data_IF_079967955695
#
_entry.id   IF_079967955695
#
_cell.length_a   1.000
_cell.length_b   1.000
_cell.length_c   1.000
_cell.angle_alpha   90.00
_cell.angle_beta   90.00
_cell.angle_gamma   90.00
#
_symmetry.space_group_name_H-M   'P 1'
#
loop_
_entity.id
_entity.type
_entity.pdbx_description
1 polymer ?
#
# COMPACT_ATOMS: atom_id res chain seq x y z
N UNK A 1 31.91 -24.53 37.05
CA UNK A 1 30.91 -24.98 38.54
C UNK A 1 30.08 -23.63 38.42
N UNK A 2 29.02 -23.72 38.77
CA UNK A 2 27.77 -22.15 39.66
C UNK A 2 27.84 -22.88 40.97
N UNK A 3 27.61 -21.51 41.73
CA UNK A 3 26.41 -20.76 42.54
C UNK A 3 26.34 -19.38 42.44
N UNK A 4 25.10 -18.50 41.95
CA UNK A 4 23.66 -18.92 42.61
C UNK A 4 24.27 -18.51 44.61
N UNK A 5 22.74 -17.66 44.95
CA UNK A 5 21.57 -17.07 44.50
C UNK A 5 21.02 -15.86 45.26
N UNK A 6 20.50 -15.24 45.68
CA UNK A 6 18.97 -14.06 45.85
C UNK A 6 19.87 -13.78 47.21
N UNK A 7 19.38 -12.63 47.99
CA UNK A 7 18.04 -11.72 47.51
C UNK A 7 17.52 -10.32 48.42
N UNK A 8 16.99 -9.89 48.41
CA UNK A 8 15.93 -9.06 49.47
C UNK A 8 16.39 -7.65 50.27
N UNK A 9 15.98 -6.48 50.51
CA UNK A 9 14.19 -5.86 49.73
C UNK A 9 14.09 -4.61 50.09
N UNK A 10 13.07 -3.43 49.56
CA UNK A 10 12.99 -2.32 50.11
C UNK A 10 12.10 -2.40 51.81
N UNK A 11 11.25 -1.18 52.56
CA UNK A 11 11.10 0.30 52.31
C UNK A 11 11.07 1.04 53.33
N UNK A 12 11.39 2.46 52.60
CA UNK A 12 11.16 4.26 53.29
C UNK A 12 10.56 4.80 52.77
N UNK A 13 9.48 5.75 52.43
CA UNK A 13 8.30 5.95 53.04
C UNK A 13 7.57 7.09 52.94
N UNK A 14 6.52 7.48 53.38
CA UNK A 14 5.66 8.41 52.69
C UNK A 14 5.54 9.66 54.18
N UNK A 15 4.95 10.95 53.11
CA UNK A 15 4.10 12.24 53.78
C UNK A 15 5.14 13.73 54.63
N UNK A 16 4.52 14.84 53.54
CA UNK A 16 3.99 15.52 54.64
C UNK A 16 3.11 16.32 53.42
N UNK A 17 2.08 16.70 54.12
CA UNK A 17 1.31 18.03 53.16
C UNK A 17 1.74 19.63 54.05
N UNK A 18 1.19 20.23 53.38
CA UNK A 18 1.61 21.83 53.55
C UNK A 18 1.24 22.47 53.00
N UNK A 19 0.06 23.22 53.15
CA UNK A 19 -0.62 24.53 52.34
C UNK A 19 -0.20 25.81 52.31
N UNK A 20 -0.10 27.09 51.30
CA UNK A 20 -0.65 27.92 51.46
C UNK A 20 -0.58 28.63 50.14
N UNK A 21 -1.16 29.66 49.56
CA UNK A 21 -1.40 30.22 48.91
C UNK A 21 -0.54 31.67 48.43
N UNK A 22 -0.64 32.17 47.15
CA UNK A 22 -1.24 33.46 46.48
C UNK A 22 -0.66 33.23 45.18
N UNK A 23 -1.70 34.28 44.18
CA UNK A 23 -1.76 35.34 43.38
C UNK A 23 -0.70 34.92 42.20
N UNK A 24 -1.26 35.06 40.90
CA UNK A 24 -0.10 34.56 39.51
C UNK A 24 -1.31 34.68 38.22
N UNK A 25 -1.68 35.70 38.10
CA UNK A 25 -2.84 36.01 36.76
C UNK A 25 -1.61 36.19 35.95
N UNK A 26 -2.06 35.30 34.92
CA UNK A 26 -1.84 35.22 33.30
C UNK A 26 -2.98 34.75 32.27
N UNK A 27 -4.22 35.61 31.97
CA UNK A 27 -4.34 35.50 30.92
C UNK A 27 -4.17 34.33 29.80
N UNK A 28 -5.64 33.44 29.82
CA UNK A 28 -5.96 32.61 28.92
C UNK A 28 -7.29 33.08 28.05
N UNK A 29 -6.49 33.58 26.81
CA UNK A 29 -7.55 33.76 25.62
C UNK A 29 -7.99 32.54 25.02
N UNK A 30 -9.30 32.50 25.27
CA UNK A 30 -10.03 30.85 24.80
C UNK A 30 -10.32 31.86 23.06
N UNK A 31 -9.51 30.99 22.32
CA UNK A 31 -9.95 30.96 20.72
C UNK A 31 -11.01 30.05 20.78
N UNK A 32 -12.32 30.47 20.11
CA UNK A 32 -13.21 30.46 19.34
C UNK A 32 -13.09 29.58 18.25
N UNK A 33 -13.13 28.28 17.77
CA UNK A 33 -13.09 27.57 16.75
C UNK A 33 -14.17 28.21 15.29
N UNK A 34 -13.67 28.93 14.63
CA UNK A 34 -14.36 29.04 13.34
C UNK A 34 -15.01 28.04 12.71
N UNK A 35 -16.16 28.16 11.55
CA UNK A 35 -16.91 27.25 11.13
C UNK A 35 -16.16 27.28 9.43
N UNK A 36 -15.41 26.82 9.14
CA UNK A 36 -15.17 26.06 7.83
C UNK A 36 -15.20 25.00 7.35
N UNK A 37 -16.60 24.20 7.51
CA UNK A 37 -16.85 23.10 6.47
C UNK A 37 -17.42 23.72 5.20
N UNK A 38 -16.31 24.36 3.81
CA UNK A 38 -17.05 23.97 2.57
C UNK A 38 -16.96 22.66 2.50
N UNK A 39 -18.35 22.70 1.50
CA UNK A 39 -18.99 21.66 1.14
C UNK A 39 -18.67 21.20 -0.22
N UNK A 40 -18.19 19.70 -0.05
CA UNK A 40 -18.08 18.86 -1.32
C UNK A 40 -19.67 18.94 -1.79
N UNK A 41 -19.59 19.00 -3.32
CA UNK A 41 -21.11 19.16 -4.23
C UNK A 41 -21.92 18.00 -3.68
N UNK A 42 -22.86 17.63 -3.67
CA UNK A 42 -23.62 16.51 -3.70
C UNK A 42 -24.23 16.17 -4.84
N UNK A 43 -23.64 15.66 -6.25
CA UNK A 43 -23.88 15.25 -7.28
C UNK A 43 -23.41 14.20 -7.87
N UNK A 44 -22.57 13.27 -6.92
CA UNK A 44 -22.62 11.97 -7.70
C UNK A 44 -23.35 10.98 -6.66
N UNK A 45 -24.74 11.22 -6.38
CA UNK A 45 -25.63 10.34 -5.64
C UNK A 45 -26.89 10.12 -6.48
N UNK A 46 -27.87 9.23 -6.66
CA UNK A 46 -28.74 9.01 -7.54
C UNK A 46 -28.86 9.25 -8.84
N UNK A 47 -28.35 8.27 -9.37
CA UNK A 47 -29.16 8.16 -10.72
C UNK A 47 -29.36 6.24 -11.30
N UNK A 48 -29.65 5.50 -10.58
CA UNK A 48 -30.22 4.12 -10.99
C UNK A 48 -31.38 3.54 -10.26
N UNK A 49 -32.14 4.32 -12.06
CA UNK A 49 -33.50 3.87 -11.89
C UNK A 49 -33.47 2.44 -12.60
N UNK A 50 -34.13 1.23 -11.91
CA UNK A 50 -34.25 0.42 -13.24
C UNK A 50 -34.51 0.75 -14.67
N UNK A 51 -33.75 0.08 -15.41
CA UNK A 51 -33.99 -0.25 -16.85
C UNK A 51 -34.03 -1.64 -16.85
N UNK A 52 -34.73 -2.57 -17.91
CA UNK A 52 -35.15 -3.71 -17.98
C UNK A 52 -33.74 -4.78 -18.30
N UNK A 53 -34.06 -5.90 -18.36
CA UNK A 53 -32.95 -7.05 -18.34
C UNK A 53 -33.11 -7.52 -19.56
N UNK A 54 -32.44 -6.56 -20.63
CA UNK A 54 -32.15 -6.90 -22.09
C UNK A 54 -30.40 -7.36 -22.28
N UNK A 55 -30.27 -8.61 -22.84
CA UNK A 55 -29.04 -9.05 -23.47
C UNK A 55 -27.48 -8.43 -22.80
N UNK A 56 -26.76 -9.60 -22.02
CA UNK A 56 -25.97 -9.14 -21.20
C UNK A 56 -24.77 -9.85 -21.99
N UNK A 57 -24.56 -9.53 -23.23
CA UNK A 57 -23.31 -10.30 -24.35
C UNK A 57 -22.43 -9.90 -25.06
N UNK A 58 -22.87 -8.01 -25.15
CA UNK A 58 -22.28 -7.12 -25.76
C UNK A 58 -22.00 -6.25 -25.19
N UNK A 59 -21.70 -5.55 -23.74
CA UNK A 59 -21.17 -4.47 -23.21
C UNK A 59 -19.29 -5.20 -22.34
N UNK A 60 -19.23 -6.40 -22.65
CA UNK A 60 -17.97 -6.71 -22.48
C UNK A 60 -16.71 -6.19 -23.75
N UNK A 61 -17.17 -4.66 -24.06
CA UNK A 61 -16.94 -4.14 -25.46
C UNK A 61 -15.18 -3.99 -24.60
N UNK A 62 -14.18 -4.77 -24.90
CA UNK A 62 -13.00 -4.36 -25.07
C UNK A 62 -12.25 -3.12 -24.41
N UNK A 63 -12.12 -3.53 -23.04
CA UNK A 63 -11.62 -2.70 -22.02
C UNK A 63 -10.26 -2.81 -22.74
N UNK A 64 -9.48 -1.27 -22.51
CA UNK A 64 -8.53 -1.93 -23.29
C UNK A 64 -7.61 -2.38 -21.84
N UNK A 65 -6.32 -2.98 -22.16
CA UNK A 65 -5.59 -3.66 -21.18
C UNK A 65 -4.59 -2.76 -20.67
N UNK A 66 -4.96 -1.81 -19.35
CA UNK A 66 -3.92 -0.98 -19.36
C UNK A 66 -3.31 -1.11 -17.67
N UNK A 67 -2.06 -1.57 -17.69
CA UNK A 67 -1.39 -1.22 -16.01
C UNK A 67 -0.84 -0.23 -15.24
N UNK A 68 -1.08 -0.05 -14.27
CA UNK A 68 -0.55 0.81 -13.44
C UNK A 68 0.74 -0.14 -12.94
N UNK A 69 1.75 0.82 -13.00
CA UNK A 69 2.99 0.42 -12.36
C UNK A 69 3.37 0.98 -11.26
N UNK A 70 3.63 1.41 -10.30
CA UNK A 70 3.46 2.35 -9.08
C UNK A 70 4.74 1.80 -8.19
N UNK A 71 5.88 2.89 -8.26
CA UNK A 71 6.68 2.16 -7.19
C UNK A 71 8.02 1.60 -7.82
N UNK A 72 7.34 0.98 -9.15
CA UNK A 72 7.82 -0.24 -9.57
C UNK A 72 8.94 0.10 -10.15
N UNK A 73 9.77 1.49 -10.54
CA UNK A 73 10.95 1.46 -11.53
C UNK A 73 12.22 1.02 -10.86
N UNK A 74 12.42 0.20 -9.86
CA UNK A 74 13.20 -0.29 -8.93
C UNK A 74 13.58 -1.45 -8.33
N UNK A 75 13.32 -2.06 -7.90
CA UNK A 75 13.59 -4.09 -7.71
C UNK A 75 12.09 -4.39 -8.21
N UNK A 76 11.35 -3.93 -8.58
CA UNK A 76 10.09 -4.81 -9.50
C UNK A 76 10.01 -4.43 -10.38
N UNK A 77 11.64 -3.77 -11.35
CA UNK A 77 11.70 -3.37 -12.88
C UNK A 77 11.25 -4.97 -13.57
N UNK A 78 11.45 -5.74 -13.43
CA UNK A 78 11.30 -7.38 -14.13
C UNK A 78 10.30 -7.53 -14.08
N UNK A 79 9.47 -7.15 -13.03
CA UNK A 79 7.66 -7.20 -13.14
C UNK A 79 7.48 -6.54 -13.65
N UNK A 80 7.42 -5.10 -13.49
CA UNK A 80 7.02 -4.01 -14.22
C UNK A 80 7.01 -4.31 -15.95
N UNK A 81 8.12 -5.11 -15.77
CA UNK A 81 8.37 -5.29 -17.64
C UNK A 81 7.36 -6.38 -18.09
N UNK A 82 6.86 -7.52 -17.17
CA UNK A 82 6.25 -8.26 -17.39
C UNK A 82 4.90 -8.29 -17.51
N UNK A 83 4.56 -7.16 -16.19
CA UNK A 83 3.12 -6.49 -16.93
C UNK A 83 3.01 -5.86 -18.14
N UNK A 84 3.48 -4.53 -18.01
CA UNK A 84 3.78 -3.87 -19.55
C UNK A 84 3.59 -4.78 -20.57
N UNK A 85 4.23 -5.91 -21.11
CA UNK A 85 4.72 -6.90 -22.28
C UNK A 85 2.94 -7.21 -22.36
N UNK A 86 2.27 -7.21 -21.12
CA UNK A 86 0.97 -7.92 -21.64
C UNK A 86 0.24 -6.80 -21.85
N UNK A 87 -0.02 -5.68 -21.41
CA UNK A 87 -0.47 -4.34 -21.12
C UNK A 87 -0.56 -3.78 -23.00
N UNK A 88 -1.83 -3.07 -23.26
CA UNK A 88 -1.73 -1.82 -24.51
C UNK A 88 -1.20 -0.64 -23.97
N UNK A 89 -1.14 -0.08 -23.02
CA UNK A 89 -0.44 0.51 -22.43
C UNK A 89 -0.29 0.61 -21.00
N UNK A 90 1.27 1.04 -20.82
CA UNK A 90 1.38 1.37 -19.32
C UNK A 90 2.10 2.47 -18.06
N UNK A 91 1.16 2.79 -17.43
CA UNK A 91 1.37 4.22 -16.31
C UNK A 91 2.62 3.63 -15.73
N UNK A 92 3.03 4.14 -15.63
CA UNK A 92 4.69 3.92 -14.71
C UNK A 92 4.93 5.32 -14.21
N UNK A 93 4.63 5.50 -12.85
CA UNK A 93 4.45 6.16 -11.54
C UNK A 93 5.97 5.93 -10.70
N UNK A 94 7.11 7.09 -10.70
CA UNK A 94 7.96 6.83 -9.91
C UNK A 94 8.80 8.63 -9.75
N UNK A 95 8.92 8.79 -8.97
CA UNK A 95 9.87 10.00 -8.85
C UNK A 95 10.86 10.67 -9.64
N UNK A 96 11.25 9.74 -10.76
CA UNK A 96 12.09 9.58 -11.64
C UNK A 96 11.91 8.73 -12.78
N UNK A 97 10.37 8.82 -13.05
CA UNK A 97 9.55 8.04 -13.88
C UNK A 97 10.12 8.32 -15.87
N UNK A 98 10.14 9.52 -15.95
CA UNK A 98 10.81 10.34 -17.48
C UNK A 98 12.19 9.65 -17.55
N UNK A 99 12.66 9.52 -16.70
CA UNK A 99 14.28 8.43 -17.20
C UNK A 99 14.51 7.03 -17.03
N UNK A 100 13.20 6.60 -16.87
CA UNK A 100 12.97 4.83 -16.77
C UNK A 100 12.81 4.29 -18.09
N UNK A 101 13.35 3.24 -18.57
CA UNK A 101 12.84 2.44 -19.89
C UNK A 101 13.08 1.36 -19.38
N UNK A 102 12.47 0.35 -20.11
CA UNK A 102 13.08 -0.77 -20.24
C UNK A 102 14.41 -1.42 -21.00
N UNK A 103 14.76 -0.57 -21.49
CA UNK A 103 15.38 -1.08 -22.67
C UNK A 103 15.27 -1.68 -24.19
N UNK A 104 13.80 -1.41 -24.16
CA UNK A 104 13.14 -2.51 -25.52
C UNK A 104 12.27 -1.25 -26.33
N UNK A 105 12.43 -0.70 -26.91
CA UNK A 105 11.68 0.77 -27.71
C UNK A 105 10.30 0.14 -28.34
N UNK A 106 9.90 -0.65 -28.35
CA UNK A 106 8.29 -1.19 -28.70
C UNK A 106 7.68 -0.95 -27.12
N UNK A 107 8.21 -1.56 -26.20
CA UNK A 107 7.71 -1.87 -24.95
C UNK A 107 8.39 -0.58 -24.62
N UNK A 108 8.58 0.59 -24.76
CA UNK A 108 8.55 1.70 -24.16
C UNK A 108 7.72 2.65 -24.68
N UNK A 109 7.56 2.51 -26.07
CA UNK A 109 6.86 2.57 -26.85
C UNK A 109 5.00 2.90 -26.56
N UNK A 110 4.50 2.11 -25.33
CA UNK A 110 3.64 2.15 -25.33
C UNK A 110 3.57 2.55 -23.72
N UNK A 111 4.19 2.90 -22.90
CA UNK A 111 4.78 3.44 -21.66
C UNK A 111 4.69 4.57 -21.64
N UNK A 112 3.98 5.03 -20.40
CA UNK A 112 3.67 6.71 -20.04
C UNK A 112 4.04 7.19 -18.86
N UNK A 113 5.17 7.92 -19.03
CA UNK A 113 6.15 8.06 -17.63
C UNK A 113 4.90 9.32 -16.91
N UNK A 114 5.01 9.16 -15.32
CA UNK A 114 4.42 9.81 -14.77
C UNK A 114 5.02 10.27 -13.40
N UNK A 115 6.58 11.17 -13.31
CA UNK A 115 7.30 11.70 -12.32
C UNK A 115 6.82 11.86 -10.96
N UNK A 116 6.25 11.35 -10.83
CA UNK A 116 5.29 11.60 -9.15
C UNK A 116 5.67 11.08 -8.07
N UNK A 117 5.44 11.72 -7.00
CA UNK A 117 5.98 10.85 -5.59
C UNK A 117 4.72 10.66 -5.38
N UNK A 118 4.36 9.53 -4.82
CA UNK A 118 2.98 8.99 -4.17
C UNK A 118 3.06 9.44 -2.77
N UNK A 119 3.56 10.35 -2.42
CA UNK A 119 3.48 10.93 -0.95
C UNK A 119 3.09 12.89 -1.45
N UNK A 120 2.63 13.15 -2.74
CA UNK A 120 1.54 14.15 -3.26
C UNK A 120 0.47 13.54 -3.93
N UNK A 121 0.16 13.16 -2.58
CA UNK A 121 -1.04 12.19 -3.48
C UNK A 121 -1.95 13.02 -4.12
N UNK A 122 -2.84 14.36 -3.98
CA UNK A 122 -3.45 14.79 -4.68
C UNK A 122 -3.18 15.13 -6.65
N UNK A 123 -1.88 15.55 -6.46
CA UNK A 123 -1.16 15.89 -7.78
C UNK A 123 -1.35 14.41 -8.59
N UNK A 124 -0.71 13.61 -7.57
CA UNK A 124 -0.55 11.81 -8.43
C UNK A 124 -1.93 11.51 -9.05
N UNK A 125 -2.96 11.81 -8.16
CA UNK A 125 -4.14 10.85 -8.05
C UNK A 125 -5.04 11.75 -9.32
N UNK A 126 -4.83 12.99 -9.50
CA UNK A 126 -5.36 14.10 -10.80
C UNK A 126 -4.34 13.81 -12.13
N UNK A 127 -2.93 13.50 -12.18
CA UNK A 127 -2.85 12.68 -13.40
C UNK A 127 -3.30 11.32 -13.80
N UNK A 128 -3.10 10.32 -12.77
CA UNK A 128 -4.06 9.27 -13.04
C UNK A 128 -5.05 8.92 -13.48
N UNK A 129 -6.33 9.92 -13.03
CA UNK A 129 -7.77 9.55 -13.67
C UNK A 129 -7.63 10.01 -14.83
N UNK A 130 -6.68 10.84 -15.66
CA UNK A 130 -7.11 10.74 -17.34
C UNK A 130 -6.72 9.26 -17.72
N UNK A 131 -5.86 8.04 -17.15
CA UNK A 131 -5.25 6.89 -17.44
C UNK A 131 -6.16 6.08 -17.44
N UNK A 132 -6.96 5.91 -16.36
CA UNK A 132 -7.66 4.80 -15.60
C UNK A 132 -9.21 4.59 -16.60
N UNK A 133 -9.79 3.25 -16.37
CA UNK A 133 -9.90 2.56 -15.38
C UNK A 133 -8.02 1.24 -15.93
N UNK A 134 -7.90 0.70 -14.58
CA UNK A 134 -6.78 -0.23 -14.89
C UNK A 134 -6.94 -1.51 -14.74
N UNK A 135 -6.76 -2.71 -15.85
CA UNK A 135 -6.77 -3.85 -15.54
C UNK A 135 -5.95 -4.46 -14.71
N UNK A 136 -4.93 -3.83 -14.65
CA UNK A 136 -4.10 -4.42 -13.11
C UNK A 136 -3.44 -3.49 -12.90
N UNK A 137 -2.89 -3.24 -11.32
CA UNK A 137 -2.08 -2.53 -10.78
C UNK A 137 -1.64 -2.94 -9.67
N UNK A 138 -0.46 -3.10 -10.20
CA UNK A 138 1.18 -3.08 -9.49
C UNK A 138 1.79 -2.34 -8.76
N UNK A 139 1.19 -2.46 -7.48
CA UNK A 139 1.45 -0.97 -6.65
C UNK A 139 3.29 -1.34 -5.50
N UNK A 140 4.05 -0.48 -4.88
CA UNK A 140 4.72 -1.06 -3.98
C UNK A 140 5.27 0.94 -3.14
N UNK A 141 4.14 1.22 -2.48
CA UNK A 141 3.89 2.29 -1.61
C UNK A 141 3.99 2.02 0.07
N UNK A 142 4.91 2.63 0.30
CA UNK A 142 5.10 2.78 1.90
C UNK A 142 3.85 2.70 2.73
N UNK A 143 4.21 2.52 3.69
CA UNK A 143 2.84 2.14 4.56
C UNK A 143 2.14 3.33 5.63
N UNK A 144 1.14 3.98 5.74
CA UNK A 144 0.38 5.11 5.71
C UNK A 144 0.31 5.97 4.50
N UNK A 145 0.33 5.22 3.50
CA UNK A 145 -0.30 6.21 2.39
C UNK A 145 -2.04 5.62 2.06
N UNK A 146 -2.52 5.87 3.11
CA UNK A 146 -4.04 4.87 3.16
C UNK A 146 -5.44 5.93 2.51
N UNK A 147 -5.31 6.69 2.08
CA UNK A 147 -5.89 7.97 1.19
C UNK A 147 -5.70 7.52 0.08
N UNK A 148 -4.71 7.66 -0.33
CA UNK A 148 -4.02 6.79 -1.81
C UNK A 148 -4.35 5.32 -2.52
N UNK A 149 -4.21 4.31 -1.04
CA UNK A 149 -4.81 3.33 -1.21
C UNK A 149 -6.13 3.37 -1.52
N UNK A 150 -6.88 3.85 -0.81
CA UNK A 150 -8.45 3.84 -1.26
C UNK A 150 -8.59 4.45 -2.42
N UNK A 151 -8.19 5.14 -2.94
CA UNK A 151 -8.69 6.01 -4.33
C UNK A 151 -7.98 5.03 -5.35
N UNK A 152 -6.91 4.42 -5.30
CA UNK A 152 -6.42 3.61 -6.16
C UNK A 152 -7.04 2.10 -6.34
N UNK A 153 -7.58 1.62 -5.06
CA UNK A 153 -8.71 0.56 -5.67
C UNK A 153 -9.63 1.40 -6.11
N UNK A 154 -10.21 2.12 -6.25
CA UNK A 154 -11.29 2.98 -7.21
C UNK A 154 -10.99 3.24 -8.43
N UNK A 155 -9.42 3.33 -9.01
CA UNK A 155 -9.22 3.62 -10.49
C UNK A 155 -9.01 1.73 -10.76
N UNK A 156 -9.25 0.88 -10.72
CA UNK A 156 -9.08 -0.83 -10.98
C UNK A 156 -10.15 -0.82 -11.60
N UNK A 157 -9.92 -1.43 -13.21
CA UNK A 157 -11.60 -1.55 -13.51
C UNK A 157 -12.44 -2.59 -12.76
N UNK A 158 -13.55 -2.65 -13.39
CA UNK A 158 -14.23 -4.01 -12.77
C UNK A 158 -13.78 -5.42 -13.49
N UNK A 159 -13.38 -6.31 -12.75
CA UNK A 159 -12.76 -7.18 -13.46
C UNK A 159 -11.24 -7.39 -13.01
N UNK A 160 -10.79 -6.26 -12.71
CA UNK A 160 -9.27 -6.37 -13.23
C UNK A 160 -8.63 -6.32 -11.42
N UNK A 161 -7.17 -6.28 -11.81
CA UNK A 161 -6.48 -6.88 -10.19
C UNK A 161 -5.47 -6.00 -9.92
N UNK A 162 -5.31 -5.68 -8.10
CA UNK A 162 -4.46 -4.71 -7.51
C UNK A 162 -3.87 -5.47 -6.93
N UNK A 163 -2.02 -5.78 -7.39
CA UNK A 163 -1.76 -6.69 -6.43
C UNK A 163 -0.39 -5.71 -5.61
N UNK A 164 -0.65 -5.46 -4.31
CA UNK A 164 0.45 -4.86 -3.11
C UNK A 164 1.45 -5.49 -2.98
N UNK A 165 2.84 -5.01 -3.24
CA UNK A 165 4.09 -5.27 -2.84
C UNK A 165 4.16 -4.56 -1.45
N UNK A 166 4.55 -5.23 -0.14
CA UNK A 166 4.74 -4.76 0.46
C UNK A 166 6.23 -5.36 1.31
N UNK A 167 6.36 -4.58 2.27
CA UNK A 167 7.69 -4.72 2.88
C UNK A 167 7.29 -5.86 4.31
N UNK A 168 8.63 -6.94 5.03
CA UNK A 168 8.15 -7.58 5.90
C UNK A 168 7.24 -6.98 6.91
N UNK A 169 7.22 -5.69 7.25
CA UNK A 169 6.73 -4.91 8.59
C UNK A 169 5.29 -4.74 8.42
N UNK A 170 4.66 -5.20 6.97
CA UNK A 170 2.90 -5.02 6.79
C UNK A 170 2.56 -5.51 7.50
N UNK A 171 3.23 -6.93 7.48
CA UNK A 171 2.65 -8.39 8.94
C UNK A 171 1.97 -7.64 10.41
N UNK A 172 3.19 -7.13 10.72
CA UNK A 172 3.29 -6.98 12.16
C UNK A 172 1.71 -6.57 13.15
N UNK A 173 1.06 -7.06 13.71
CA UNK A 173 -0.10 -6.50 14.37
C UNK A 173 0.09 -4.56 15.24
N UNK A 174 -0.15 -4.30 15.56
CA UNK A 174 -0.21 -3.21 17.16
C UNK A 174 0.21 -3.96 18.49
N UNK A 175 0.91 -2.56 18.95
CA UNK A 175 1.10 -3.13 20.00
C UNK A 175 0.14 -3.67 21.03
N UNK A 176 -1.11 -3.48 20.63
CA UNK A 176 -2.25 -3.78 21.65
C UNK A 176 -2.90 -5.06 20.92
N UNK A 177 -2.76 -5.48 20.27
CA UNK A 177 -3.29 -6.43 19.13
C UNK A 177 -3.94 -5.63 18.20
N UNK A 178 -4.01 -5.11 17.48
CA UNK A 178 -4.38 -3.76 16.12
C UNK A 178 -4.23 -5.06 15.22
N UNK A 179 -4.88 -5.03 14.04
CA UNK A 179 -4.67 -5.34 12.62
C UNK A 179 -3.77 -5.25 12.43
N UNK A 180 -2.55 -5.87 11.85
CA UNK A 180 -2.16 -5.42 10.76
C UNK A 180 -2.34 -4.50 9.15
N UNK A 181 -1.50 -4.01 8.78
CA UNK A 181 -2.06 -2.88 7.59
C UNK A 181 -2.13 -4.05 6.42
N UNK A 182 -1.12 -4.95 6.38
CA UNK A 182 -2.00 -5.97 5.11
C UNK A 182 -3.19 -7.10 5.86
N UNK A 183 -3.66 -7.30 7.17
CA UNK A 183 -4.71 -7.72 7.32
C UNK A 183 -6.09 -6.43 7.17
N UNK A 184 -5.52 -5.17 7.24
CA UNK A 184 -6.29 -4.22 7.30
C UNK A 184 -7.08 -3.78 5.81
N UNK A 185 -6.05 -4.04 4.31
CA UNK A 185 -5.95 -3.84 3.38
C UNK A 185 -6.83 -5.41 2.81
N UNK A 186 -7.02 -6.48 3.23
CA UNK A 186 -7.43 -7.32 2.75
C UNK A 186 -8.59 -7.78 3.14
N UNK A 187 -8.90 -7.14 4.82
CA UNK A 187 -10.57 -7.53 5.40
C UNK A 187 -11.20 -6.45 3.90
N UNK A 188 -10.50 -4.89 4.31
CA UNK A 188 -11.36 -4.34 3.27
C UNK A 188 -11.94 -4.61 1.90
N UNK A 189 -10.85 -5.27 0.95
CA UNK A 189 -11.05 -5.56 -0.33
C UNK A 189 -11.44 -6.63 -0.48
N UNK A 190 -11.82 -7.78 0.51
CA UNK A 190 -12.25 -8.83 0.40
C UNK A 190 -13.88 -8.66 0.72
N UNK A 191 -14.22 -7.78 0.67
CA UNK A 191 -15.62 -7.01 0.84
C UNK A 191 -16.19 -5.88 -0.86
N UNK A 192 -15.51 -6.04 -1.70
CA UNK A 192 -15.20 -5.51 -3.07
C UNK A 192 -15.63 -6.78 -4.32
N UNK A 193 -16.41 -7.11 -4.48
CA UNK A 193 -16.38 -8.26 -5.50
C UNK A 193 -16.30 -7.91 -6.73
N UNK A 194 -15.72 -6.69 -7.46
CA UNK A 194 -15.59 -6.13 -8.22
C UNK A 194 -14.17 -5.58 -9.32
N UNK A 195 -13.60 -5.98 -7.54
CA UNK A 195 -11.76 -5.83 -7.95
C UNK A 195 -10.96 -7.63 -7.10
N UNK A 196 -9.84 -7.86 -8.11
CA UNK A 196 -9.58 -8.81 -7.76
C UNK A 196 -8.41 -8.45 -6.50
N UNK A 197 -8.22 -8.46 -5.43
CA UNK A 197 -7.40 -7.58 -4.47
C UNK A 197 -6.05 -9.09 -3.84
N UNK A 198 -4.74 -9.23 -4.29
CA UNK A 198 -3.61 -9.58 -3.68
C UNK A 198 -2.54 -8.95 -3.43
N UNK A 199 -1.87 -9.82 -2.59
CA UNK A 199 -0.38 -9.18 -1.79
C UNK A 199 0.56 -9.80 -1.79
N UNK A 200 1.75 -9.54 -1.90
CA UNK A 200 2.91 -9.63 -2.03
C UNK A 200 3.89 -9.44 -0.98
N UNK A 201 4.49 -9.89 0.10
CA UNK A 201 4.77 -9.81 1.48
C UNK A 201 6.46 -10.13 1.18
N UNK A 202 7.20 -9.04 1.33
CA UNK A 202 9.12 -9.45 0.99
C UNK A 202 9.27 -9.59 2.21
N UNK A 203 9.70 -10.83 2.38
CA UNK A 203 10.41 -11.18 3.85
C UNK A 203 12.05 -11.23 3.27
N UNK A 204 12.21 -12.19 3.92
CA UNK A 204 14.14 -12.43 3.83
C UNK A 204 14.70 -13.68 3.42
N UNK A 205 15.55 -13.98 2.65
CA UNK A 205 16.45 -15.63 2.85
C UNK A 205 17.26 -16.16 3.86
N UNK A 206 17.10 -16.95 4.16
CA UNK A 206 17.74 -18.32 5.79
C UNK A 206 18.25 -19.18 4.38
N UNK A 207 20.06 -18.99 4.64
CA UNK A 207 21.16 -19.90 3.97
C UNK A 207 21.92 -19.70 4.69
N UNK A 208 22.61 -20.83 4.61
CA UNK A 208 23.79 -21.85 5.40
C UNK A 208 23.79 -20.86 6.97
N UNK A 209 22.80 -20.82 7.68
CA UNK A 209 23.04 -20.45 9.16
C UNK A 209 22.55 -18.65 8.93
N UNK A 210 22.81 -17.97 8.01
CA UNK A 210 22.80 -16.93 7.91
C UNK A 210 21.35 -15.98 7.26
N UNK A 211 21.17 -14.96 7.31
CA UNK A 211 20.07 -14.44 7.12
C UNK A 211 20.70 -13.36 5.74
N UNK A 212 19.96 -13.35 4.59
CA UNK A 212 20.42 -11.91 3.78
C UNK A 212 18.69 -11.51 3.09
N UNK A 213 18.96 -10.24 2.56
CA UNK A 213 17.87 -9.45 1.95
C UNK A 213 17.49 -10.54 0.54
N UNK A 214 16.53 -10.06 -0.16
CA UNK A 214 15.42 -10.77 -0.88
C UNK A 214 16.29 -9.62 -2.11
N UNK A 215 16.75 -10.71 -3.41
CA UNK A 215 17.95 -9.59 -4.22
C UNK A 215 16.54 -9.33 -5.28
N UNK A 216 16.75 -8.10 -6.03
CA UNK A 216 15.74 -7.88 -7.33
C UNK A 216 15.08 -9.18 -7.80
N UNK A 217 15.16 -9.77 -8.39
CA UNK A 217 15.33 -11.25 -8.96
C UNK A 217 14.52 -11.99 -8.35
N UNK A 218 14.16 -12.24 -7.33
CA UNK A 218 13.43 -13.22 -5.77
C UNK A 218 12.30 -12.19 -5.82
N UNK A 219 12.32 -10.43 -5.18
CA UNK A 219 11.48 -9.73 -5.79
C UNK A 219 10.31 -9.49 -6.25
N UNK A 220 10.74 -9.57 -7.89
CA UNK A 220 10.15 -9.64 -8.90
C UNK A 220 9.77 -10.51 -9.42
N UNK A 221 10.48 -12.08 -9.34
CA UNK A 221 10.08 -13.29 -9.48
C UNK A 221 8.77 -13.73 -8.76
N UNK A 222 8.60 -13.37 -7.42
CA UNK A 222 7.47 -13.18 -6.48
C UNK A 222 6.12 -12.43 -6.74
N UNK A 223 6.66 -11.30 -7.59
CA UNK A 223 5.25 -10.66 -8.41
C UNK A 223 4.62 -10.87 -9.94
N UNK A 224 5.78 -11.80 -10.49
CA UNK A 224 5.72 -12.00 -11.22
C UNK A 224 4.49 -13.53 -11.45
N UNK A 225 4.82 -14.30 -10.43
CA UNK A 225 4.00 -15.48 -10.36
C UNK A 225 2.62 -15.37 -9.14
N UNK A 226 2.85 -13.94 -8.86
CA UNK A 226 1.46 -13.05 -8.23
C UNK A 226 0.36 -13.00 -9.65
N UNK A 227 1.07 -12.18 -10.89
CA UNK A 227 0.57 -11.97 -11.91
C UNK A 227 0.12 -13.57 -12.69
N UNK A 228 1.17 -14.13 -13.15
CA UNK A 228 0.54 -15.50 -13.35
C UNK A 228 -0.31 -17.00 -12.52
N UNK A 229 -0.22 -16.67 -11.06
CA UNK A 229 -1.02 -18.00 -10.24
C UNK A 229 -1.67 -16.65 -9.42
N UNK A 230 -2.48 -15.68 -8.94
CA UNK A 230 -2.90 -15.12 -8.11
C UNK A 230 -3.01 -16.15 -6.89
N UNK A 231 -2.31 -16.11 -5.41
CA UNK A 231 -2.96 -15.85 -4.24
C UNK A 231 -3.49 -14.79 -3.58
N UNK A 232 -4.10 -14.46 -2.53
CA UNK A 232 -4.61 -13.55 -1.62
C UNK A 232 -3.13 -13.04 -1.25
N UNK A 233 -2.36 -14.12 -0.72
CA UNK A 233 -1.26 -13.36 -0.12
C UNK A 233 -0.15 -14.60 -0.47
N UNK A 234 1.14 -14.20 -1.02
CA UNK A 234 2.44 -14.54 -1.55
C UNK A 234 3.35 -13.86 -0.80
N UNK A 235 4.42 -14.33 -0.13
CA UNK A 235 5.35 -14.67 0.61
C UNK A 235 6.49 -14.71 -0.18
N UNK A 236 7.61 -13.72 -0.34
CA UNK A 236 8.45 -13.82 -0.73
C UNK A 236 9.56 -13.84 0.01
N UNK A 237 10.59 -14.74 0.24
CA UNK A 237 11.54 -15.81 0.85
C UNK A 237 10.14 -16.19 2.31
N UNK A 238 11.06 -15.74 3.74
CA UNK A 238 10.39 -15.70 4.94
C UNK A 238 10.29 -14.92 6.19
N UNK A 239 9.32 -14.72 6.73
CA UNK A 239 9.22 -13.81 7.35
C UNK A 239 9.66 -14.36 8.79
N UNK A 240 9.64 -15.32 9.37
CA UNK A 240 10.14 -15.88 10.90
C UNK A 240 11.31 -16.82 10.72
N UNK A 241 12.03 -16.57 11.72
CA UNK A 241 11.92 -16.13 12.95
C UNK A 241 11.92 -14.49 12.68
N UNK A 242 11.34 -13.97 12.98
CA UNK A 242 12.04 -12.25 13.00
C UNK A 242 13.02 -11.76 13.37
N UNK A 243 13.42 -11.99 14.92
CA UNK A 243 14.82 -12.01 15.03
C UNK A 243 16.06 -12.42 14.08
N UNK A 244 15.70 -13.25 13.28
CA UNK A 244 16.46 -13.62 12.09
C UNK A 244 16.75 -12.71 10.82
N UNK A 245 16.24 -11.76 11.08
CA UNK A 245 16.04 -10.90 9.74
C UNK A 245 16.78 -10.11 9.39
N UNK A 246 17.72 -9.75 8.56
CA UNK A 246 18.82 -9.03 8.31
C UNK A 246 18.99 -7.54 9.24
N UNK A 247 20.41 -7.28 9.81
CA UNK A 247 20.11 -5.48 10.36
C UNK A 247 20.17 -4.26 8.92
#
# INVERSE_FOLDING_TARGET
MNPSIFSSLDPVSAANLGSLAETGNSRFRQRKPGPAFARLSPHVLMSRRQAPAETNETHAGLMKNKALLLGTTGMLAAAARHAAMQAEEAVIVSRHADSFSFGDEALDAKCVSLPFSYEDEPALLAALESHAPFSLALTWIRPRAELLRAALDALVAPGGTLIEVMGSRSILAGPNGEPSIASIRADALAHQPDIAYAQVVLGFVRENGASRWLTHEEISAAAIAQMEMPLPRRIAGTLEPWDARPQ
#
